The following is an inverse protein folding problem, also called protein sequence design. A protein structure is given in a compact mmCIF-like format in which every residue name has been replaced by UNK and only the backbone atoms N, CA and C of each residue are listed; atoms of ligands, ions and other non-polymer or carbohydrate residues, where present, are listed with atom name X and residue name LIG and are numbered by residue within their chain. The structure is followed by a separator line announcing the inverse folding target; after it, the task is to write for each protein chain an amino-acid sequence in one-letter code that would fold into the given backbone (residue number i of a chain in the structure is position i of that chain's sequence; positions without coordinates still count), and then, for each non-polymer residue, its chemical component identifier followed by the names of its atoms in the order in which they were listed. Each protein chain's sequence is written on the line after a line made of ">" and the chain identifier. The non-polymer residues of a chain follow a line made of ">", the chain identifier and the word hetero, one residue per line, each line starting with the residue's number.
data_IF_898446060629
#
_entry.id   IF_898446060629
#
_cell.length_a   1.000
_cell.length_b   1.000
_cell.length_c   1.000
_cell.angle_alpha   90.00
_cell.angle_beta   90.00
_cell.angle_gamma   90.00
#
_symmetry.space_group_name_H-M   'P 1'
#
loop_
_entity.id
_entity.type
_entity.pdbx_description
1 polymer ?
#
# COMPACT_ATOMS: atom_id res chain seq x y z
N UNK A 1 -2.39 -2.69 -23.79
CA UNK A 1 -3.99 -2.26 -24.52
C UNK A 1 -5.10 -2.62 -23.15
N UNK A 2 -5.87 -1.91 -23.34
CA UNK A 2 -6.87 -2.28 -22.24
C UNK A 2 -7.51 -3.55 -21.80
N UNK A 3 -7.50 -4.44 -21.27
CA UNK A 3 -7.97 -5.85 -21.48
C UNK A 3 -9.79 -5.73 -20.66
N UNK A 4 -10.22 -6.59 -20.68
CA UNK A 4 -11.13 -7.58 -19.91
C UNK A 4 -11.07 -8.72 -18.86
N UNK A 5 -11.40 -8.80 -17.89
CA UNK A 5 -11.43 -10.14 -17.36
C UNK A 5 -11.08 -11.36 -17.75
N UNK A 6 -12.15 -11.50 -19.20
CA UNK A 6 -11.96 -12.59 -20.18
C UNK A 6 -10.92 -12.53 -20.71
N UNK A 7 -10.04 -11.86 -21.34
CA UNK A 7 -8.85 -11.83 -21.71
C UNK A 7 -7.73 -12.20 -20.67
N UNK A 8 -8.01 -11.32 -19.35
CA UNK A 8 -6.90 -11.95 -18.27
C UNK A 8 -7.04 -13.27 -18.27
N UNK A 9 -8.13 -14.22 -18.17
CA UNK A 9 -8.40 -15.82 -18.05
C UNK A 9 -7.50 -16.58 -19.09
N UNK A 10 -8.00 -15.70 -20.20
CA UNK A 10 -7.60 -16.39 -21.67
C UNK A 10 -6.06 -16.11 -21.47
N UNK A 11 -5.41 -15.60 -20.84
CA UNK A 11 -3.91 -15.60 -20.66
C UNK A 11 -3.17 -16.25 -19.67
N UNK A 12 -4.18 -16.67 -18.97
CA UNK A 12 -3.51 -17.50 -17.55
C UNK A 12 -4.30 -18.68 -17.89
N UNK A 13 -5.23 -19.16 -18.75
CA UNK A 13 -5.09 -20.40 -19.49
C UNK A 13 -4.52 -20.88 -20.28
N UNK A 14 -3.20 -20.14 -20.84
CA UNK A 14 -2.87 -20.32 -21.88
C UNK A 14 -1.30 -20.49 -21.95
N UNK A 15 -1.01 -20.26 -20.62
CA UNK A 15 0.32 -19.95 -20.26
C UNK A 15 0.15 -20.93 -18.81
N UNK A 16 1.67 -21.90 -18.90
CA UNK A 16 1.65 -23.23 -17.93
C UNK A 16 2.41 -22.60 -16.60
N UNK A 17 3.53 -21.43 -17.05
CA UNK A 17 4.17 -20.70 -15.68
C UNK A 17 3.37 -19.52 -15.69
N UNK A 18 3.68 -18.72 -14.49
CA UNK A 18 2.99 -17.49 -14.19
C UNK A 18 3.29 -16.79 -12.76
N UNK A 19 3.93 -15.93 -13.07
CA UNK A 19 4.92 -15.02 -12.19
C UNK A 19 3.88 -13.78 -11.84
N UNK A 20 3.78 -13.40 -10.57
CA UNK A 20 3.20 -12.78 -9.80
C UNK A 20 3.72 -11.42 -9.34
N UNK A 21 3.75 -10.34 -9.82
CA UNK A 21 4.28 -9.03 -8.90
C UNK A 21 3.68 -8.35 -8.12
N UNK A 22 4.69 -7.42 -7.50
CA UNK A 22 3.72 -6.11 -6.70
C UNK A 22 4.53 -5.29 -6.72
N UNK A 23 4.45 -3.91 -6.32
CA UNK A 23 5.03 -2.91 -5.87
C UNK A 23 6.29 -2.89 -4.37
N UNK A 24 7.29 -2.34 -4.46
CA UNK A 24 8.58 -2.34 -3.64
C UNK A 24 7.61 -1.21 -2.68
N UNK A 25 8.02 -2.38 -1.27
CA UNK A 25 7.80 -2.02 0.25
C UNK A 25 6.49 -1.62 -0.04
N UNK A 26 5.98 -3.45 0.12
CA UNK A 26 4.58 -3.70 0.47
C UNK A 26 3.73 -3.27 1.17
N UNK A 27 2.70 -3.13 1.26
CA UNK A 27 1.47 -2.97 1.90
C UNK A 27 0.58 -4.17 1.93
N UNK A 28 -0.65 -4.20 3.02
CA UNK A 28 -1.55 -5.61 2.39
C UNK A 28 -2.44 -5.71 1.71
N UNK A 29 -2.78 -4.94 0.77
CA UNK A 29 -3.46 -5.06 -0.34
C UNK A 29 -2.06 -5.33 -1.85
N UNK A 30 -1.13 -4.66 -1.54
CA UNK A 30 0.07 -5.37 -1.99
C UNK A 30 0.20 -6.77 -2.27
N UNK A 31 0.47 -7.39 -0.97
CA UNK A 31 0.46 -8.88 -0.46
C UNK A 31 -0.77 -9.34 -0.80
N UNK A 32 -1.75 -8.65 -0.68
CA UNK A 32 -3.36 -9.49 -0.41
C UNK A 32 -3.52 -9.85 -2.07
N UNK A 33 -3.57 -9.36 -2.94
CA UNK A 33 -3.78 -9.40 -4.39
C UNK A 33 -2.99 -9.92 -4.88
N UNK A 34 -1.79 -9.97 -4.84
CA UNK A 34 -0.61 -11.18 -5.40
C UNK A 34 -0.71 -12.40 -4.71
N UNK A 35 -0.80 -12.47 -3.79
CA UNK A 35 -1.37 -13.93 -3.61
C UNK A 35 -2.07 -14.60 -3.34
N UNK A 36 -3.04 -13.53 -3.07
CA UNK A 36 -4.67 -14.20 -3.23
C UNK A 36 -5.13 -14.49 -4.68
N UNK A 37 -3.95 -14.22 -5.44
CA UNK A 37 -4.41 -14.31 -7.34
C UNK A 37 -3.57 -15.40 -7.86
N UNK A 38 -2.79 -15.78 -6.93
CA UNK A 38 -2.00 -16.84 -7.09
C UNK A 38 -2.77 -18.49 -6.49
N UNK A 39 -3.15 -17.90 -4.95
CA UNK A 39 -4.34 -19.25 -4.25
C UNK A 39 -5.49 -19.42 -5.69
N UNK A 40 -6.21 -18.78 -6.24
CA UNK A 40 -7.36 -18.70 -7.39
C UNK A 40 -6.25 -19.16 -8.27
N UNK A 41 -5.64 -19.08 -8.87
CA UNK A 41 -4.75 -19.79 -10.02
C UNK A 41 -4.41 -21.00 -9.69
N UNK A 42 -4.00 -21.03 -8.51
CA UNK A 42 -3.68 -22.71 -8.26
C UNK A 42 -5.18 -23.67 -8.04
N UNK A 43 -5.67 -23.13 -7.47
CA UNK A 43 -6.97 -23.34 -7.17
C UNK A 43 -7.76 -24.70 -8.63
N UNK A 44 -7.65 -23.68 -9.34
CA UNK A 44 -8.44 -23.59 -10.45
C UNK A 44 -7.48 -24.09 -11.47
N UNK A 45 -6.83 -23.88 -11.45
CA UNK A 45 -5.52 -24.66 -12.68
C UNK A 45 -4.31 -25.31 -11.86
N UNK A 46 -4.92 -26.62 -11.55
CA UNK A 46 -3.37 -27.27 -10.60
C UNK A 46 -2.14 -27.61 -10.83
N UNK A 47 -2.41 -27.87 -12.74
CA UNK A 47 -1.33 -27.96 -13.45
C UNK A 47 -0.48 -27.41 -13.76
N UNK A 48 -0.89 -25.91 -13.20
CA UNK A 48 0.21 -24.82 -13.62
C UNK A 48 0.93 -24.23 -12.62
N UNK A 49 2.27 -23.73 -12.56
CA UNK A 49 3.30 -23.41 -12.19
C UNK A 49 2.91 -22.17 -11.48
N UNK A 50 2.83 -21.41 -10.51
CA UNK A 50 2.13 -20.18 -9.95
C UNK A 50 3.15 -19.80 -9.01
N UNK A 51 3.81 -18.79 -9.48
CA UNK A 51 4.72 -18.26 -8.72
C UNK A 51 4.62 -16.74 -7.77
N UNK A 52 5.04 -16.39 -6.46
CA UNK A 52 4.89 -14.92 -6.22
C UNK A 52 6.81 -14.26 -6.21
N UNK A 53 6.75 -13.33 -6.29
CA UNK A 53 8.27 -12.50 -5.98
C UNK A 53 8.07 -11.47 -5.65
N UNK A 54 9.20 -10.90 -5.18
CA UNK A 54 9.55 -9.64 -4.27
C UNK A 54 9.80 -9.42 -3.17
N UNK A 55 10.54 -8.53 -2.71
CA UNK A 55 11.25 -8.95 -1.25
C UNK A 55 10.06 -8.98 0.01
N UNK A 56 10.51 -9.87 0.77
CA UNK A 56 9.44 -10.24 2.11
C UNK A 56 10.26 -8.87 2.94
N UNK A 57 8.66 -8.55 3.27
CA UNK A 57 8.60 -7.26 4.24
C UNK A 57 8.73 -8.00 5.63
N UNK A 58 9.38 -7.68 6.54
CA UNK A 58 9.32 -8.98 7.71
C UNK A 58 8.35 -8.83 8.66
N UNK A 59 7.31 -7.28 8.14
CA UNK A 59 6.14 -6.67 9.10
C UNK A 59 5.12 -7.56 8.24
N UNK A 60 4.99 -8.39 7.46
CA UNK A 60 3.65 -8.65 6.76
C UNK A 60 3.66 -10.09 6.59
N UNK A 61 4.59 -10.74 6.95
CA UNK A 61 4.90 -11.87 6.70
C UNK A 61 3.63 -12.69 7.10
N UNK A 62 2.75 -12.16 8.31
CA UNK A 62 1.72 -12.65 8.34
C UNK A 62 0.81 -13.09 7.51
N UNK A 63 0.87 -12.41 6.42
CA UNK A 63 -0.37 -12.09 5.20
C UNK A 63 0.27 -13.22 4.67
N UNK A 64 1.50 -13.18 3.94
CA UNK A 64 2.15 -14.19 2.87
C UNK A 64 3.71 -13.74 3.05
N UNK A 65 4.70 -14.80 2.27
CA UNK A 65 5.64 -14.97 2.01
C UNK A 65 6.40 -15.30 0.49
N UNK A 66 7.30 -14.85 0.16
CA UNK A 66 7.71 -14.79 -1.68
C UNK A 66 8.07 -16.31 -1.68
N UNK A 67 7.70 -16.96 -3.01
CA UNK A 67 8.20 -17.70 -3.70
C UNK A 67 9.75 -18.25 -3.91
N UNK A 68 10.67 -18.68 -4.14
CA UNK A 68 11.63 -18.66 -4.76
C UNK A 68 11.99 -19.10 -6.17
N UNK A 69 12.48 -17.89 -6.96
CA UNK A 69 11.97 -17.56 -8.22
C UNK A 69 13.19 -17.65 -9.02
N UNK A 70 13.35 -18.63 -10.19
CA UNK A 70 14.66 -17.93 -10.83
C UNK A 70 14.85 -17.40 -12.09
N UNK A 71 15.67 -16.92 -12.89
CA UNK A 71 15.76 -16.46 -14.06
C UNK A 71 14.76 -17.37 -15.38
N UNK A 72 15.18 -18.73 -15.02
CA UNK A 72 14.52 -19.69 -16.28
C UNK A 72 13.22 -19.78 -15.91
N UNK A 73 12.81 -19.17 -14.50
CA UNK A 73 10.69 -19.68 -14.73
C UNK A 73 10.35 -18.92 -15.27
N UNK A 74 11.19 -17.38 -15.18
CA UNK A 74 10.43 -16.06 -16.80
C UNK A 74 10.36 -17.19 -18.02
N UNK A 75 11.09 -17.82 -18.61
CA UNK A 75 10.81 -18.34 -19.75
C UNK A 75 9.67 -19.34 -20.24
N UNK A 76 8.91 -18.12 -20.96
CA UNK A 76 7.48 -18.33 -21.62
C UNK A 76 6.31 -18.00 -20.29
N UNK A 77 6.90 -17.48 -19.82
CA UNK A 77 5.84 -17.05 -18.65
C UNK A 77 4.77 -16.18 -19.05
N UNK A 78 3.75 -16.61 -18.05
CA UNK A 78 3.09 -14.93 -17.97
C UNK A 78 3.45 -14.17 -16.64
N UNK A 79 3.51 -13.10 -16.74
CA UNK A 79 3.75 -11.76 -15.63
C UNK A 79 2.61 -11.59 -15.32
N UNK A 80 2.25 -11.27 -13.99
CA UNK A 80 0.90 -10.28 -14.08
C UNK A 80 1.65 -9.22 -12.95
N UNK A 81 1.66 -8.12 -12.85
CA UNK A 81 1.74 -7.25 -11.72
C UNK A 81 0.75 -6.77 -11.65
N UNK A 82 0.08 -6.98 -10.21
CA UNK A 82 -1.06 -6.43 -8.81
C UNK A 82 -0.54 -5.01 -8.23
N UNK A 83 -1.05 -4.00 -8.34
CA UNK A 83 -1.27 -2.97 -6.90
C UNK A 83 0.01 -2.55 -7.51
N UNK A 84 0.66 -1.75 -9.18
CA UNK A 84 1.79 -0.88 -8.98
C UNK A 84 1.48 -0.01 -9.50
N UNK A 85 1.47 1.01 -9.35
CA UNK A 85 1.11 2.41 -10.40
C UNK A 85 1.94 2.68 -11.81
N UNK A 86 2.94 2.19 -10.97
CA UNK A 86 4.34 2.66 -12.08
C UNK A 86 5.37 1.67 -12.08
N UNK A 87 6.23 1.66 -13.60
CA UNK A 87 7.33 0.66 -13.41
C UNK A 87 8.36 0.81 -12.76
N UNK A 88 8.62 2.25 -12.06
CA UNK A 88 9.91 2.48 -11.07
C UNK A 88 9.56 1.94 -9.67
N UNK A 89 8.17 2.00 -9.57
CA UNK A 89 7.85 0.59 -7.77
C UNK A 89 7.67 -0.42 -8.68
N UNK A 90 7.56 -1.19 -9.57
CA UNK A 90 7.90 -2.78 -9.75
C UNK A 90 9.06 -3.22 -8.35
N UNK A 91 8.32 -4.26 -7.98
CA UNK A 91 9.60 -5.26 -7.30
C UNK A 91 10.16 -6.18 -7.89
N UNK A 92 11.40 -6.65 -7.69
CA UNK A 92 11.90 -7.10 -8.62
C UNK A 92 11.95 -7.04 -10.47
N UNK A 93 13.14 -6.30 -10.81
CA UNK A 93 13.73 -5.74 -12.68
C UNK A 93 12.79 -6.99 -13.24
N UNK A 94 12.96 -8.41 -13.01
CA UNK A 94 12.71 -9.68 -13.76
C UNK A 94 11.45 -9.57 -14.46
N UNK A 95 10.36 -8.66 -14.24
CA UNK A 95 9.11 -8.83 -14.46
C UNK A 95 9.54 -8.52 -16.40
N UNK A 96 10.50 -7.90 -16.67
CA UNK A 96 10.60 -7.77 -18.00
C UNK A 96 10.89 -9.14 -18.67
N UNK A 97 11.29 -10.47 -18.17
CA UNK A 97 11.71 -11.27 -18.92
C UNK A 97 10.65 -12.34 -19.40
N UNK A 98 9.81 -12.30 -18.86
CA UNK A 98 8.43 -13.06 -19.47
C UNK A 98 8.08 -12.96 -20.88
N UNK A 99 7.24 -14.05 -21.25
CA UNK A 99 6.45 -13.75 -22.74
C UNK A 99 5.46 -12.45 -22.81
N UNK A 100 4.64 -12.54 -21.79
CA UNK A 100 3.73 -11.39 -21.75
C UNK A 100 3.32 -11.09 -20.34
N UNK A 101 3.17 -9.71 -20.50
CA UNK A 101 3.22 -8.72 -19.18
C UNK A 101 1.59 -8.51 -19.52
N UNK A 102 0.77 -8.31 -18.30
CA UNK A 102 -0.32 -7.87 -17.78
C UNK A 102 0.09 -7.14 -16.25
N UNK A 103 -0.87 -6.08 -16.63
CA UNK A 103 -1.34 -4.93 -15.30
C UNK A 103 -2.58 -5.33 -14.89
N UNK A 104 -2.49 -5.21 -13.58
CA UNK A 104 -3.92 -5.01 -12.82
C UNK A 104 -3.36 -4.10 -10.96
N UNK A 105 -4.67 -2.76 -11.79
CA UNK A 105 -3.86 -2.14 -10.65
C UNK A 105 -5.58 -1.25 -10.54
N UNK A 106 -5.25 0.10 -9.60
CA UNK A 106 -6.50 0.61 -9.12
C UNK A 106 -6.22 2.22 -9.02
N UNK A 107 -4.66 2.40 -9.17
CA UNK A 107 -4.07 3.48 -9.49
C UNK A 107 -4.22 4.25 -10.39
N UNK A 108 -4.51 6.17 -10.13
CA UNK A 108 -3.85 6.32 -12.10
C UNK A 108 -3.27 5.80 -12.45
N UNK A 109 -3.81 5.60 -14.03
CA UNK A 109 -2.85 4.66 -14.98
C UNK A 109 -1.67 6.18 -15.83
N UNK A 110 -1.06 6.44 -15.22
CA UNK A 110 -0.29 7.90 -15.69
C UNK A 110 1.28 7.16 -16.05
N UNK A 111 1.45 5.78 -15.83
CA UNK A 111 2.51 5.32 -16.51
C UNK A 111 1.15 4.06 -16.72
N UNK A 112 1.83 3.98 -18.24
CA UNK A 112 0.99 2.79 -19.29
C UNK A 112 2.12 1.68 -19.08
N UNK A 113 2.05 0.44 -19.05
CA UNK A 113 2.77 -0.49 -18.87
C UNK A 113 2.05 -1.82 -19.35
N UNK A 114 2.87 -2.70 -19.72
CA UNK A 114 2.36 -4.29 -20.22
C UNK A 114 2.06 -4.64 -21.41
N UNK A 115 1.88 -5.58 -21.88
CA UNK A 115 1.19 -5.58 -23.41
C UNK A 115 -0.53 -5.57 -23.20
N UNK A 116 -0.92 -6.19 -21.74
CA UNK A 116 -2.33 -5.79 -21.31
C UNK A 116 -2.36 -5.20 -20.33
N UNK A 117 -3.69 -4.81 -20.04
CA UNK A 117 -3.62 -3.66 -18.66
C UNK A 117 -5.20 -3.73 -18.09
N UNK A 118 -5.64 -4.04 -17.30
CA UNK A 118 -7.04 -3.64 -16.58
C UNK A 118 -6.62 -2.65 -15.45
N UNK A 119 -6.83 -1.18 -14.86
CA UNK A 119 -6.82 -0.72 -14.49
C UNK A 119 -8.34 0.34 -13.87
N UNK A 120 -8.78 0.24 -12.53
CA UNK A 120 -10.88 0.69 -12.39
C UNK A 120 -9.81 1.52 -11.01
N UNK A 121 -9.82 2.24 -11.50
CA UNK A 121 -9.15 3.66 -10.02
C UNK A 121 -10.60 4.01 -9.44
N UNK A 122 -11.94 3.23 -9.91
CA UNK A 122 -13.15 3.34 -8.64
C UNK A 122 -12.62 2.63 -7.70
N UNK A 123 -12.80 1.12 -7.73
CA UNK A 123 -12.10 0.12 -6.52
C UNK A 123 -11.16 0.93 -5.86
N UNK A 124 -11.90 -0.04 -4.53
CA UNK A 124 -11.03 0.56 -3.11
C UNK A 124 -9.83 0.07 -3.54
N UNK A 125 -9.11 -1.05 -4.10
CA UNK A 125 -8.04 -1.68 -4.03
C UNK A 125 -8.13 -2.97 -4.86
N UNK A 126 -6.41 -3.02 -5.09
CA UNK A 126 -6.41 -4.31 -6.20
C UNK A 126 -6.89 -5.75 -5.77
N UNK A 127 -7.02 -6.20 -4.73
CA UNK A 127 -7.54 -6.83 -4.35
C UNK A 127 -8.96 -6.90 -3.99
N UNK A 128 -9.80 -5.58 -4.16
CA UNK A 128 -10.86 -5.89 -4.71
C UNK A 128 -11.59 -6.33 -6.02
N UNK A 129 -10.53 -5.87 -6.98
CA UNK A 129 -10.26 -5.89 -8.50
C UNK A 129 -10.33 -7.54 -8.78
N UNK A 130 -9.15 -8.41 -7.59
CA UNK A 130 -9.29 -9.50 -8.50
C UNK A 130 -9.98 -10.37 -7.49
N UNK A 131 -10.98 -10.11 -6.47
CA UNK A 131 -12.48 -10.69 -5.74
C UNK A 131 -13.19 -10.16 -6.94
N UNK A 132 -13.43 -9.68 -7.35
CA UNK A 132 -14.22 -9.15 -8.72
C UNK A 132 -13.68 -10.06 -10.04
N UNK A 133 -13.01 -10.22 -10.73
CA UNK A 133 -11.91 -11.16 -11.31
C UNK A 133 -12.83 -12.64 -11.11
N UNK A 134 -12.43 -12.46 -10.19
CA UNK A 134 -12.51 -14.60 -9.55
C UNK A 134 -14.26 -14.60 -9.66
N UNK A 135 -15.17 -13.93 -8.98
CA UNK A 135 -16.58 -13.99 -8.83
C UNK A 135 -17.26 -13.49 -10.01
N UNK A 136 -16.76 -12.71 -11.23
CA UNK A 136 -17.41 -12.65 -12.64
C UNK A 136 -17.20 -13.94 -13.72
N UNK A 137 -15.72 -14.36 -13.23
CA UNK A 137 -15.61 -15.74 -14.19
C UNK A 137 -15.47 -16.86 -13.64
N UNK A 138 -16.48 -16.73 -12.80
CA UNK A 138 -17.22 -18.10 -11.98
C UNK A 138 -15.96 -18.98 -11.29
N UNK A 139 -14.73 -18.70 -10.92
CA UNK A 139 -13.63 -19.34 -10.52
C UNK A 139 -13.69 -19.55 -8.88
N UNK A 140 -13.65 -20.54 -8.76
CA UNK A 140 -13.57 -21.41 -7.30
C UNK A 140 -12.43 -20.45 -6.60
N UNK A 141 -13.09 -20.16 -4.95
CA UNK A 141 -12.12 -19.06 -4.01
C UNK A 141 -11.77 -20.48 -3.24
N UNK A 142 -10.36 -20.53 -2.60
CA UNK A 142 -10.37 -21.45 -0.88
C UNK A 142 -10.83 -20.19 -0.12
N UNK A 143 -10.92 -20.63 1.15
CA UNK A 143 -10.69 -19.81 2.64
C UNK A 143 -9.73 -18.79 2.33
N UNK A 144 -8.26 -19.72 2.33
CA UNK A 144 -7.14 -18.61 1.86
C UNK A 144 -6.99 -17.45 0.82
N UNK A 145 -7.80 -18.18 -0.17
CA UNK A 145 -7.70 -16.86 -1.11
C UNK A 145 -8.70 -15.87 -0.76
N UNK A 146 -9.83 -16.48 -0.21
CA UNK A 146 -10.93 -15.10 0.64
C UNK A 146 -10.19 -14.23 1.90
N UNK A 147 -9.41 -14.84 2.51
CA UNK A 147 -9.12 -14.28 3.65
C UNK A 147 -7.45 -13.62 3.27
N UNK A 148 -6.75 -13.64 2.17
CA UNK A 148 -5.61 -12.63 1.57
C UNK A 148 -6.45 -11.35 0.67
N UNK A 149 -7.70 -11.96 -0.12
CA UNK A 149 -8.32 -10.24 -0.18
C UNK A 149 -9.10 -9.57 0.67
N UNK A 150 -9.50 -10.28 1.21
CA UNK A 150 -10.42 -9.82 2.49
C UNK A 150 -8.99 -8.73 2.83
N UNK A 151 -8.05 -9.23 3.63
CA UNK A 151 -6.69 -8.50 3.97
C UNK A 151 -6.78 -7.58 2.74
N UNK A 152 -6.34 -7.51 2.13
CA UNK A 152 -6.06 -6.43 1.41
C UNK A 152 -6.83 -5.08 0.84
N UNK A 153 -8.07 -6.04 0.92
CA UNK A 153 -9.37 -4.72 0.62
C UNK A 153 -9.63 -3.43 2.26
N UNK A 154 -9.00 -4.90 3.32
CA UNK A 154 -9.40 -3.76 4.48
C UNK A 154 -8.43 -3.44 5.14
N UNK A 155 -7.01 -3.36 4.39
CA UNK A 155 -5.71 -2.68 4.18
C UNK A 155 -5.79 -0.55 3.61
N UNK A 156 -6.79 -1.12 2.25
CA UNK A 156 -6.62 -0.11 1.18
C UNK A 156 -7.83 0.56 1.67
N UNK A 157 -8.43 0.53 2.54
CA UNK A 157 -9.54 1.15 2.69
C UNK A 157 -10.23 1.50 4.59
N UNK A 158 -8.82 1.61 5.19
CA UNK A 158 -8.43 1.70 6.38
C UNK A 158 -9.56 0.90 7.19
N UNK A 159 -10.15 -0.34 7.00
CA UNK A 159 -11.15 -1.08 7.70
C UNK A 159 -12.51 -0.12 7.20
N UNK A 160 -12.49 0.10 6.05
CA UNK A 160 -14.28 0.34 5.25
C UNK A 160 -14.18 1.98 5.84
N UNK A 161 -12.95 2.63 6.80
CA UNK A 161 -13.57 3.90 7.14
C UNK A 161 -12.87 5.09 6.46
N UNK A 162 -12.26 4.77 4.46
CA UNK A 162 -11.71 5.57 3.38
C UNK A 162 -12.83 5.88 2.81
N UNK A 163 -12.72 7.18 2.13
CA UNK A 163 -13.65 7.41 1.10
C UNK A 163 -13.46 6.63 0.25
N UNK A 164 -12.78 5.91 -0.66
CA UNK A 164 -12.54 4.66 -1.27
C UNK A 164 -13.46 3.70 -1.32
N UNK A 165 -13.69 3.84 -0.26
CA UNK A 165 -15.17 2.66 0.14
C UNK A 165 -15.97 2.92 -0.69
N UNK A 166 -16.59 2.00 -1.51
CA UNK A 166 -17.95 1.89 -2.14
C UNK A 166 -18.74 0.74 -1.99
N UNK A 167 -20.01 0.79 -2.24
CA UNK A 167 -20.96 -0.23 -2.21
C UNK A 167 -21.09 -1.04 -2.93
N UNK A 168 -19.91 -1.37 -3.77
CA UNK A 168 -19.03 -2.98 -4.66
C UNK A 168 -18.26 -3.17 -3.65
N UNK A 169 -16.63 -2.20 -3.04
CA UNK A 169 -16.01 -2.64 -1.73
C UNK A 169 -17.10 -3.30 -0.76
N UNK A 170 -17.95 -3.14 -0.32
CA UNK A 170 -18.79 -3.46 0.95
C UNK A 170 -19.56 -4.88 0.37
N UNK A 171 -20.00 -4.82 -0.84
CA UNK A 171 -20.41 -6.11 -1.73
C UNK A 171 -19.78 -7.25 -1.76
N UNK A 172 -18.30 -7.01 -2.11
CA UNK A 172 -17.22 -8.02 -2.60
C UNK A 172 -16.77 -8.33 -1.00
N UNK A 173 -16.57 -7.43 -0.35
CA UNK A 173 -16.38 -8.11 1.10
C UNK A 173 -17.10 -8.57 1.84
N UNK A 174 -18.33 -8.74 1.91
CA UNK A 174 -19.65 -9.30 1.98
C UNK A 174 -19.75 -11.14 1.24
N UNK A 175 -18.97 -11.01 0.00
CA UNK A 175 -19.40 -12.39 -0.41
C UNK A 175 -18.00 -12.99 0.32
N UNK A 176 -16.89 -12.02 0.67
CA UNK A 176 -15.17 -13.17 0.64
C UNK A 176 -15.94 -13.41 2.29
N UNK A 177 -16.50 -12.82 2.96
CA UNK A 177 -17.11 -13.09 4.25
C UNK A 177 -17.94 -14.70 4.13
N UNK A 178 -18.33 -15.37 3.56
CA UNK A 178 -19.05 -16.76 3.12
C UNK A 178 -17.89 -17.38 3.54
N UNK A 179 -16.64 -17.57 3.35
CA UNK A 179 -15.38 -18.12 3.70
C UNK A 179 -15.32 -18.25 4.90
N UNK A 180 -14.79 -19.54 5.71
CA UNK A 180 -14.18 -19.89 6.81
C UNK A 180 -12.37 -19.24 7.28
N UNK A 181 -12.71 -17.74 7.68
CA UNK A 181 -11.51 -17.87 8.24
C UNK A 181 -11.90 -16.05 9.44
N UNK A 182 -10.85 -16.27 10.19
CA UNK A 182 -11.12 -15.04 10.98
C UNK A 182 -10.33 -14.31 11.48
N UNK A 183 -11.86 -13.29 10.48
CA UNK A 183 -11.51 -11.19 9.95
C UNK A 183 -11.41 -11.00 11.23
N UNK A 184 -11.89 -10.69 12.12
CA UNK A 184 -11.29 -10.24 13.14
C UNK A 184 -9.87 -10.52 13.75
N UNK A 185 -9.17 -11.55 13.35
CA UNK A 185 -7.58 -11.52 13.82
C UNK A 185 -7.05 -11.15 12.53
N UNK A 186 -7.31 -10.44 11.49
CA UNK A 186 -7.01 -9.76 10.36
C UNK A 186 -6.95 -8.11 10.95
N UNK A 187 -8.15 -8.04 11.55
CA UNK A 187 -8.33 -6.43 12.29
C UNK A 187 -7.30 -6.42 13.31
N UNK A 188 -7.02 -7.43 14.40
CA UNK A 188 -6.42 -7.10 15.37
C UNK A 188 -4.67 -7.27 14.84
N UNK A 189 -4.35 -7.83 13.86
CA UNK A 189 -3.23 -7.81 13.36
C UNK A 189 -2.61 -6.75 13.02
N UNK A 190 -3.46 -6.52 12.35
CA UNK A 190 -3.06 -4.91 11.52
C UNK A 190 -2.90 -3.89 12.60
N UNK A 191 -3.98 -4.02 13.99
CA UNK A 191 -3.69 -2.81 14.75
C UNK A 191 -3.04 -3.05 15.81
N UNK A 192 -2.29 -4.24 15.94
CA UNK A 192 -0.77 -4.47 16.77
C UNK A 192 0.40 -3.86 16.54
N UNK A 193 0.85 -3.14 17.49
CA UNK A 193 2.19 -2.70 17.31
C UNK A 193 3.33 -2.86 18.73
N UNK A 194 4.11 -3.30 18.20
CA UNK A 194 5.29 -3.41 19.71
C UNK A 194 4.94 -1.95 20.82
N UNK A 195 5.53 -2.38 21.99
CA UNK A 195 5.53 -1.11 23.24
C UNK A 195 6.27 -0.41 22.65
N UNK A 196 7.60 -0.47 22.00
CA UNK A 196 8.70 0.56 21.71
C UNK A 196 7.56 1.81 20.99
N UNK A 197 6.69 1.00 19.89
CA UNK A 197 5.86 2.05 19.30
C UNK A 197 4.85 2.84 19.91
N UNK A 198 4.25 2.35 20.72
CA UNK A 198 3.52 2.96 21.25
C UNK A 198 3.48 3.71 22.44
N UNK A 199 5.67 3.83 22.95
CA UNK A 199 6.05 4.80 23.71
C UNK A 199 6.58 5.90 22.90
N UNK A 200 6.88 5.79 21.55
CA UNK A 200 7.46 6.62 20.87
C UNK A 200 6.11 7.36 19.78
N UNK A 201 4.73 6.62 20.19
CA UNK A 201 3.29 7.46 19.99
C UNK A 201 3.09 8.32 21.31
N UNK A 202 3.74 8.11 22.29
CA UNK A 202 3.25 8.86 23.28
C UNK A 202 3.84 9.67 23.10
N UNK A 203 5.24 10.19 23.14
CA UNK A 203 6.24 10.95 22.87
C UNK A 203 6.10 12.20 21.59
N UNK A 204 5.72 11.65 20.91
CA UNK A 204 4.81 12.53 19.59
C UNK A 204 3.13 13.22 19.89
N UNK A 205 2.54 12.92 21.25
CA UNK A 205 1.67 13.38 21.33
C UNK A 205 1.97 14.57 22.43
N UNK A 206 3.09 13.75 23.39
CA UNK A 206 3.05 15.18 24.34
C UNK A 206 4.34 16.84 23.86
N UNK A 207 5.31 16.45 22.36
CA UNK A 207 5.66 17.05 21.39
C UNK A 207 5.05 17.37 20.02
N UNK A 208 3.72 17.24 20.29
CA UNK A 208 2.88 17.91 19.32
C UNK A 208 2.70 19.51 19.05
N UNK A 209 3.46 19.85 18.36
CA UNK A 209 3.03 21.71 18.22
C UNK A 209 1.51 21.58 16.97
N UNK A 210 0.46 22.11 18.24
CA UNK A 210 -0.77 22.84 17.19
C UNK A 210 -0.79 24.24 16.50
N UNK A 211 -1.02 24.52 15.96
CA UNK A 211 -1.11 26.05 15.37
C UNK A 211 -3.31 26.18 15.62
N UNK A 212 -3.41 27.19 15.49
CA UNK A 212 -4.76 27.79 15.45
C UNK A 212 -5.59 27.25 14.14
N UNK A 213 -4.81 27.52 13.29
CA UNK A 213 -5.67 26.83 11.77
C UNK A 213 -5.54 25.08 11.66
N UNK A 214 -4.96 24.41 13.05
CA UNK A 214 -5.12 22.89 12.71
C UNK A 214 -4.16 22.51 11.85
N UNK A 215 -3.25 23.74 11.63
CA UNK A 215 -1.70 22.75 11.29
C UNK A 215 -0.43 22.11 12.07
N UNK A 216 -0.66 20.98 12.39
CA UNK A 216 0.68 20.24 13.40
C UNK A 216 1.63 20.02 13.01
N UNK A 217 2.62 19.97 13.86
CA UNK A 217 3.78 19.31 13.59
C UNK A 217 4.79 18.59 14.62
N UNK A 218 5.42 17.77 14.87
CA UNK A 218 6.43 17.03 15.56
C UNK A 218 8.13 16.69 15.19
N UNK A 219 8.88 16.88 15.87
CA UNK A 219 10.02 16.36 15.92
C UNK A 219 10.43 15.23 16.38
N UNK A 220 11.29 14.40 15.86
CA UNK A 220 11.46 13.37 16.16
C UNK A 220 13.22 13.17 15.82
N UNK A 221 13.59 13.23 16.83
CA UNK A 221 15.33 13.44 16.96
C UNK A 221 15.90 11.81 16.74
N UNK A 222 17.22 11.61 16.37
CA UNK A 222 17.88 10.90 16.57
C UNK A 222 18.10 10.27 17.85
N UNK A 223 18.26 11.32 18.76
CA UNK A 223 18.23 11.26 20.01
C UNK A 223 16.70 10.07 20.69
N UNK A 224 15.82 10.50 20.05
CA UNK A 224 14.41 10.13 20.57
C UNK A 224 14.29 8.73 20.31
N UNK A 225 14.89 8.06 18.48
CA UNK A 225 14.97 7.01 17.90
C UNK A 225 15.33 6.25 18.62
N UNK A 226 16.66 6.67 19.00
CA UNK A 226 17.60 5.80 20.13
C UNK A 226 16.72 5.40 21.12
N UNK A 227 16.05 6.46 21.93
CA UNK A 227 15.54 6.15 23.52
C UNK A 227 14.69 4.96 23.27
N UNK A 228 13.61 4.90 22.07
CA UNK A 228 12.54 4.17 21.82
C UNK A 228 13.33 2.73 21.36
N UNK A 229 13.90 2.67 20.95
CA UNK A 229 14.69 1.88 20.00
C UNK A 229 13.75 1.03 18.55
N UNK A 230 13.81 2.20 18.12
CA UNK A 230 12.95 2.48 16.84
C UNK A 230 13.75 2.62 15.49
N UNK A 231 13.60 2.15 14.91
CA UNK A 231 14.39 2.45 13.73
C UNK A 231 13.56 3.35 12.40
N UNK A 232 14.24 4.70 11.70
CA UNK A 232 14.07 5.13 10.73
C UNK A 232 12.80 4.62 10.13
N UNK A 233 12.56 3.32 9.61
CA UNK A 233 11.49 2.25 8.76
C UNK A 233 10.53 2.47 10.47
N UNK A 234 10.49 1.85 11.10
CA UNK A 234 9.84 1.34 12.03
C UNK A 234 9.05 2.39 12.27
N UNK A 235 9.47 4.35 12.36
CA UNK A 235 8.90 5.47 12.31
C UNK A 235 7.42 6.04 11.94
N UNK A 236 7.80 5.66 10.90
CA UNK A 236 6.50 4.83 9.66
C UNK A 236 5.16 4.96 10.30
N UNK A 237 5.22 3.95 11.46
CA UNK A 237 4.05 3.43 12.41
C UNK A 237 3.21 4.55 12.92
N UNK A 238 3.88 5.98 13.28
CA UNK A 238 3.49 6.87 14.20
C UNK A 238 2.86 7.94 12.99
N UNK A 239 3.25 7.73 12.08
CA UNK A 239 2.57 8.76 11.26
C UNK A 239 1.07 9.44 11.18
N UNK A 240 0.11 8.36 11.23
CA UNK A 240 -1.00 8.58 11.40
C UNK A 240 -1.75 8.95 13.07
N UNK A 241 -1.05 8.97 14.08
CA UNK A 241 -1.43 9.36 15.02
C UNK A 241 -2.42 10.86 15.54
N UNK A 242 -0.71 12.07 14.80
CA UNK A 242 -1.63 13.29 15.28
C UNK A 242 -3.54 14.02 14.64
N UNK A 243 -3.72 12.80 13.44
CA UNK A 243 -4.55 12.82 13.07
C UNK A 243 -5.84 12.79 13.90
N UNK A 244 -5.56 11.98 14.83
CA UNK A 244 -6.37 11.23 15.81
C UNK A 244 -7.13 12.40 16.58
N UNK A 245 -6.20 14.08 16.46
CA UNK A 245 -6.82 14.70 17.38
C UNK A 245 -7.65 15.61 16.34
N UNK A 246 -9.37 16.33 17.13
CA UNK A 246 -10.23 16.87 16.61
C UNK A 246 -9.75 17.68 16.05
N UNK A 247 -8.67 19.06 16.34
CA UNK A 247 -8.76 20.07 16.08
C UNK A 247 -7.53 20.20 14.39
N UNK A 248 -6.93 18.86 14.92
CA UNK A 248 -5.43 18.63 13.98
C UNK A 248 -6.30 18.42 12.71
N UNK A 249 -5.77 19.31 11.01
CA UNK A 249 -6.51 18.91 9.99
C UNK A 249 -5.23 18.72 9.63
N UNK A 250 -4.03 19.19 9.24
CA UNK A 250 -3.24 18.81 8.11
C UNK A 250 -1.86 19.11 9.23
N UNK A 251 -0.85 17.61 9.13
CA UNK A 251 0.44 17.45 9.65
C UNK A 251 1.69 16.96 9.00
N UNK A 252 3.35 17.48 10.09
CA UNK A 252 4.02 16.95 9.17
C UNK A 252 4.91 16.42 10.69
N UNK A 253 5.24 14.80 10.71
CA UNK A 253 6.29 14.12 11.33
C UNK A 253 7.89 14.70 10.58
N UNK A 254 8.56 14.99 11.29
CA UNK A 254 9.93 15.65 10.56
C UNK A 254 11.09 14.46 11.29
N UNK A 255 11.43 13.41 11.18
CA UNK A 255 12.03 12.69 11.66
C UNK A 255 13.72 13.17 10.88
N UNK A 256 14.56 12.90 12.12
CA UNK A 256 15.90 13.31 12.07
C UNK A 256 17.03 12.26 11.23
N UNK A 257 17.51 11.88 10.61
CA UNK A 257 18.46 11.53 9.54
C UNK A 257 19.84 11.64 10.52
N UNK A 258 20.69 10.51 10.12
CA UNK A 258 22.06 10.69 10.65
C UNK A 258 22.70 11.63 10.14
N UNK A 259 22.75 12.38 8.99
CA UNK A 259 23.16 12.99 8.06
C UNK A 259 23.34 14.53 8.79
N UNK A 260 21.75 14.87 9.92
CA UNK A 260 21.35 15.88 10.11
C UNK A 260 20.32 16.57 8.97
N UNK A 261 19.97 15.69 8.17
CA UNK A 261 18.80 16.15 7.30
C UNK A 261 17.03 15.59 7.94
N UNK A 262 16.58 15.55 7.07
CA UNK A 262 15.04 15.18 7.66
C UNK A 262 14.17 14.33 6.66
N UNK A 263 13.56 13.78 6.79
CA UNK A 263 12.69 12.96 6.53
C UNK A 263 11.20 13.62 6.73
N UNK A 264 10.38 14.23 5.94
CA UNK A 264 9.32 14.54 6.35
C UNK A 264 8.08 13.68 5.18
N UNK A 265 7.08 13.25 6.33
CA UNK A 265 5.84 12.47 6.26
C UNK A 265 5.01 13.55 6.94
N UNK A 266 4.38 13.91 5.37
CA UNK A 266 2.54 14.81 5.89
C UNK A 266 1.55 13.99 5.43
N UNK A 267 0.79 13.87 6.16
CA UNK A 267 -0.66 13.69 6.48
C UNK A 267 -1.72 15.00 6.21
N UNK A 268 -3.08 14.51 5.86
CA UNK A 268 -4.22 15.66 6.37
C UNK A 268 -5.57 14.57 6.35
N UNK A 269 -6.43 15.43 7.04
CA UNK A 269 -7.80 14.55 6.72
C UNK A 269 -8.54 15.26 5.04
N UNK A 270 -8.26 16.69 4.60
CA UNK A 270 -8.98 16.78 3.87
C UNK A 270 -8.03 17.89 3.29
N UNK A 271 -7.05 18.47 3.25
CA UNK A 271 -6.59 19.50 2.63
C UNK A 271 -5.62 18.66 1.81
N UNK A 272 -5.10 19.12 0.52
CA UNK A 272 -4.40 19.06 -0.33
C UNK A 272 -2.51 19.29 -0.29
N UNK A 273 -1.86 18.85 -0.13
CA UNK A 273 -0.85 18.84 0.95
C UNK A 273 0.42 18.49 -0.40
N UNK A 274 0.17 17.44 -1.28
CA UNK A 274 1.38 16.89 -2.37
C UNK A 274 1.92 17.90 -3.16
N UNK A 275 1.52 19.82 -3.26
CA UNK A 275 2.06 20.45 -3.47
C UNK A 275 3.31 20.94 -2.74
N UNK A 276 3.05 21.24 -1.39
CA UNK A 276 4.12 21.08 -0.22
C UNK A 276 5.28 20.20 -0.88
N UNK A 277 4.85 18.93 -0.81
CA UNK A 277 6.11 17.89 -0.34
C UNK A 277 6.96 17.85 -2.16
N UNK A 278 6.28 18.09 -3.02
CA UNK A 278 7.10 18.52 -4.78
C UNK A 278 7.65 19.61 -4.47
N UNK A 279 7.80 20.99 -3.60
CA UNK A 279 8.90 22.05 -3.22
C UNK A 279 9.25 21.88 -2.98
N UNK A 280 9.50 20.56 -2.08
CA UNK A 280 10.53 20.04 -1.03
C UNK A 280 11.22 18.80 -1.02
N UNK A 281 11.66 18.41 -2.71
CA UNK A 281 12.07 17.78 -3.34
C UNK A 281 11.45 15.97 -3.09
N UNK A 282 10.23 15.82 -2.76
CA UNK A 282 9.48 14.83 -2.48
C UNK A 282 7.98 14.44 -3.48
N UNK A 283 7.06 14.02 -2.99
CA UNK A 283 5.62 13.94 -3.77
C UNK A 283 4.70 12.83 -2.57
N UNK A 284 3.71 12.14 -3.66
CA UNK A 284 2.52 11.48 -2.89
C UNK A 284 1.69 11.86 -2.90
N UNK A 285 0.34 11.58 -2.57
CA UNK A 285 -1.06 11.50 -2.69
C UNK A 285 -1.45 12.84 -2.39
N UNK A 286 -3.06 13.40 -2.78
CA UNK A 286 -3.35 14.63 -1.92
C UNK A 286 -3.34 14.80 -0.91
N UNK A 287 -3.50 13.51 -0.08
CA UNK A 287 -3.52 13.92 1.28
C UNK A 287 -2.43 13.03 1.98
N UNK A 288 -1.76 12.60 1.64
CA UNK A 288 -0.28 11.59 1.87
C UNK A 288 0.47 12.00 1.62
N UNK A 289 1.77 12.66 2.25
CA UNK A 289 2.99 12.93 1.01
C UNK A 289 4.10 12.88 1.92
N UNK A 290 5.39 12.45 1.03
CA UNK A 290 6.42 12.53 1.77
C UNK A 290 7.03 13.64 1.02
N UNK A 291 8.56 14.13 2.02
CA UNK A 291 9.45 14.80 1.29
C UNK A 291 10.71 14.99 1.90
N UNK A 292 11.82 15.81 1.59
CA UNK A 292 12.76 15.60 2.50
C UNK A 292 13.26 17.16 2.99
N UNK A 293 13.89 17.61 4.05
CA UNK A 293 14.52 18.77 4.59
C UNK A 293 15.82 18.65 5.03
N UNK A 294 16.41 19.60 4.64
CA UNK A 294 17.98 19.83 4.77
C UNK A 294 18.25 20.08 6.31
N UNK A 295 17.34 21.00 6.72
CA UNK A 295 17.96 21.62 8.33
C UNK A 295 16.54 22.32 8.96
N UNK A 296 16.57 22.53 10.39
CA UNK A 296 15.41 22.90 10.88
C UNK A 296 15.04 24.46 10.15
N UNK A 297 14.90 25.36 9.89
CA UNK A 297 14.48 26.11 8.82
C UNK A 297 14.00 25.77 7.76
N UNK A 298 14.33 24.64 6.95
CA UNK A 298 13.33 24.33 6.17
C UNK A 298 12.00 23.60 6.89
N UNK A 299 12.17 22.78 7.77
CA UNK A 299 11.09 22.51 8.68
C UNK A 299 10.38 23.44 8.91
N UNK A 300 10.91 24.64 9.37
CA UNK A 300 9.80 25.76 9.82
C UNK A 300 9.20 26.00 8.51
N UNK A 301 9.66 26.26 7.29
CA UNK A 301 9.17 26.89 5.80
C UNK A 301 8.07 25.95 5.89
N UNK A 302 8.27 24.46 5.16
CA UNK A 302 7.15 23.50 5.30
C UNK A 302 5.72 23.52 6.31
N UNK A 303 6.25 23.70 7.70
CA UNK A 303 4.86 24.10 8.66
C UNK A 303 4.23 25.39 8.29
N UNK A 304 5.36 26.30 7.93
CA UNK A 304 4.18 27.65 7.59
C UNK A 304 3.24 27.29 6.21
N UNK A 305 3.99 26.84 5.33
CA UNK A 305 2.91 26.29 4.29
C UNK A 305 1.90 25.30 4.10
N UNK A 306 2.28 24.48 5.81
CA UNK A 306 0.89 23.44 5.69
C UNK A 306 -0.17 24.71 6.88
N UNK A 307 0.04 25.52 7.18
CA UNK A 307 -0.56 26.81 8.31
C UNK A 307 -1.91 27.16 6.73
N UNK A 308 -0.70 27.52 6.20
CA UNK A 308 -1.43 28.73 4.65
C UNK A 308 -2.16 27.33 3.79
N UNK A 309 -2.34 26.19 3.74
CA UNK A 309 -3.37 25.10 3.56
C UNK A 309 -4.28 25.03 4.57
N UNK A 310 -4.07 25.20 5.56
CA UNK A 310 -4.96 24.84 6.67
C UNK A 310 -6.02 25.90 6.97
N UNK A 311 -5.62 27.33 6.71
CA UNK A 311 -6.45 28.83 6.08
C UNK A 311 -6.98 28.40 5.53
N UNK A 312 -7.01 27.78 4.38
CA UNK A 312 -7.60 28.18 2.88
C UNK A 312 -9.02 27.37 3.53
N UNK A 313 -10.16 28.11 2.70
CA UNK A 313 -11.47 28.11 3.37
C UNK A 313 -11.75 26.62 2.31
#
# INVERSE_FOLDING_TARGET
>A
MITTFETILDKIKAHQTIIIHRHQNPDPDALGSQAGLKEIIAQNFPDKKVLMTGFDEPSLTWISQMDQVTDKDYKEALVIITDTANRPRIDDERYTLGQCLIKIDHHPNDDVYGDFYYVDTSASSASEIIADFAFSQNLTLSDKAAKLLYTGIVGDTGRFLYASTTSKTLSIASQLRHFEFDFAAISRQMDSFPLKIAKLQSYVFEHLTIDESGAAYVLVSQEALKHFDVTLAESSAIVCAPGKIDNVQAWAIFVELTDGNYRVRMRSKEKIINGIAKRHGGGGHPLASGANSANLEENQAIFRELIAVCQEI
#
